data_IF_121039773536
#
_entry.id   IF_121039773536
#
_cell.length_a   1.000
_cell.length_b   1.000
_cell.length_c   1.000
_cell.angle_alpha   90.00
_cell.angle_beta   90.00
_cell.angle_gamma   90.00
#
_symmetry.space_group_name_H-M   'P 1'
#
loop_
_entity.id
_entity.type
_entity.pdbx_description
1 polymer ?
#
# COMPACT_ATOMS: atom_id res chain seq x y z
N UNK A 1 37.17 20.86 16.45
CA UNK A 1 36.33 20.93 16.98
C UNK A 1 35.46 19.57 16.88
N UNK A 2 36.50 17.96 16.88
CA UNK A 2 35.15 16.97 16.32
C UNK A 2 34.40 16.85 17.40
N UNK A 3 33.12 16.69 16.69
CA UNK A 3 32.05 16.27 16.93
C UNK A 3 32.44 14.88 17.92
N UNK A 4 32.54 14.66 19.10
CA UNK A 4 32.27 13.33 19.66
C UNK A 4 31.23 12.40 19.10
N UNK A 5 31.48 11.75 18.19
CA UNK A 5 30.39 10.75 18.12
C UNK A 5 30.04 9.71 18.33
N UNK A 6 29.40 9.76 19.76
CA UNK A 6 28.92 9.17 20.76
C UNK A 6 28.44 7.85 19.85
N UNK A 7 28.45 6.76 20.63
CA UNK A 7 27.64 5.25 20.16
C UNK A 7 26.24 5.15 19.86
N UNK A 8 25.60 6.45 21.43
CA UNK A 8 24.16 6.83 21.50
C UNK A 8 24.04 7.47 20.01
N UNK A 9 24.36 8.28 19.35
CA UNK A 9 24.13 9.31 18.14
C UNK A 9 24.52 8.13 16.95
N UNK A 10 25.02 7.47 16.50
CA UNK A 10 25.56 6.23 15.75
C UNK A 10 24.60 5.45 15.99
N UNK A 11 23.57 4.63 16.81
CA UNK A 11 23.16 3.98 17.33
C UNK A 11 21.31 4.90 16.70
N UNK A 12 21.16 6.04 16.86
CA UNK A 12 20.08 6.45 16.62
C UNK A 12 19.65 7.40 14.80
N UNK A 13 20.96 6.98 14.32
CA UNK A 13 21.43 7.21 13.31
C UNK A 13 21.18 5.75 12.20
N UNK A 14 21.69 4.63 12.96
CA UNK A 14 20.89 3.29 12.27
C UNK A 14 19.58 3.05 12.62
N UNK A 15 18.94 3.41 13.15
CA UNK A 15 17.27 2.91 13.80
C UNK A 15 16.95 4.12 12.36
N UNK A 16 16.90 5.58 12.66
CA UNK A 16 16.44 6.40 11.47
C UNK A 16 16.56 5.80 10.13
N UNK A 17 17.82 5.00 9.61
CA UNK A 17 17.65 4.85 8.04
C UNK A 17 17.32 3.24 8.14
N UNK A 18 16.55 2.20 9.07
CA UNK A 18 16.09 1.43 9.25
C UNK A 18 14.20 1.78 9.01
N UNK A 19 14.20 3.10 10.02
CA UNK A 19 12.72 2.72 9.55
C UNK A 19 12.63 3.98 8.20
N UNK A 20 13.25 4.69 7.74
CA UNK A 20 12.92 4.89 6.27
C UNK A 20 13.45 3.89 5.38
N UNK A 21 14.13 2.70 5.70
CA UNK A 21 13.82 1.51 4.66
C UNK A 21 12.47 1.05 4.62
N UNK A 22 12.40 0.61 6.00
CA UNK A 22 11.01 0.25 6.11
C UNK A 22 10.05 0.75 5.72
N UNK A 23 9.84 2.44 5.58
CA UNK A 23 8.48 2.82 5.38
C UNK A 23 9.05 2.98 3.83
N UNK A 24 10.35 3.19 2.92
CA UNK A 24 9.93 2.78 1.42
C UNK A 24 9.97 1.46 1.10
N UNK A 25 9.79 0.30 1.61
CA UNK A 25 9.63 -1.06 1.54
C UNK A 25 7.82 -1.02 1.60
N UNK A 26 7.23 -0.56 2.48
CA UNK A 26 5.91 -0.72 2.55
C UNK A 26 5.28 0.02 1.71
N UNK A 27 5.74 0.73 0.78
CA UNK A 27 5.28 1.61 -0.11
C UNK A 27 5.38 1.19 -1.37
N UNK A 28 6.58 0.71 -1.78
CA UNK A 28 7.00 0.41 -2.53
C UNK A 28 5.59 -0.81 -2.75
N UNK A 29 5.53 -1.84 -1.39
CA UNK A 29 4.69 -2.94 -1.61
C UNK A 29 3.31 -2.50 -2.02
N UNK A 30 2.86 -1.32 -1.04
CA UNK A 30 1.89 -1.08 -1.51
C UNK A 30 1.38 -0.69 -3.10
N UNK A 31 2.03 -0.13 -3.83
CA UNK A 31 2.31 -0.07 -5.26
C UNK A 31 1.96 -1.18 -6.04
N UNK A 32 2.77 -2.13 -5.41
CA UNK A 32 2.82 -3.70 -6.31
C UNK A 32 1.79 -4.19 -6.15
N UNK A 33 1.14 -4.21 -5.08
CA UNK A 33 -0.50 -4.68 -5.03
C UNK A 33 -1.67 -3.49 -5.68
N UNK A 34 -1.37 -2.93 -5.72
CA UNK A 34 -2.44 -1.23 -6.84
C UNK A 34 -2.09 -2.44 -8.33
N UNK A 35 -0.90 -2.14 -8.76
CA UNK A 35 -0.95 -3.12 -9.91
C UNK A 35 -1.42 -4.11 -10.31
N UNK A 36 -1.66 -4.80 -8.57
CA UNK A 36 -3.12 -6.10 -9.50
C UNK A 36 -4.02 -6.07 -9.79
N UNK A 37 -4.69 -4.49 -9.51
CA UNK A 37 -6.20 -4.65 -9.93
C UNK A 37 -5.40 -4.31 -11.38
N UNK A 38 -5.00 -3.74 -11.98
CA UNK A 38 -4.74 -3.43 -13.56
C UNK A 38 -3.96 -5.01 -14.33
N UNK A 39 -3.50 -5.83 -13.62
CA UNK A 39 -3.09 -7.39 -13.71
C UNK A 39 -4.60 -7.87 -13.82
N UNK A 40 -5.44 -8.08 -13.26
CA UNK A 40 -6.92 -8.82 -13.40
C UNK A 40 -7.55 -8.32 -14.56
N UNK A 41 -7.58 -6.69 -14.39
CA UNK A 41 -7.99 -6.12 -15.78
C UNK A 41 -7.68 -6.90 -17.07
N UNK A 42 -6.47 -7.07 -17.01
CA UNK A 42 -5.87 -7.53 -18.69
C UNK A 42 -6.09 -9.00 -18.31
N UNK A 43 -6.29 -9.74 -17.22
CA UNK A 43 -6.83 -11.23 -17.58
C UNK A 43 -7.73 -11.38 -18.13
N UNK A 44 -8.73 -10.63 -16.65
CA UNK A 44 -10.43 -10.57 -17.52
C UNK A 44 -10.95 -9.84 -18.92
N UNK A 45 -10.36 -9.20 -19.23
CA UNK A 45 -10.03 -8.71 -20.78
C UNK A 45 -9.77 -9.32 -21.59
N UNK A 46 -8.50 -10.43 -21.54
CA UNK A 46 -7.85 -11.76 -22.13
C UNK A 46 -8.96 -13.24 -22.33
N UNK A 47 -10.30 -12.97 -21.41
CA UNK A 47 -10.78 -13.97 -21.48
C UNK A 47 -12.10 -13.99 -21.92
N UNK A 48 -12.43 -12.64 -21.88
CA UNK A 48 -14.20 -12.41 -22.26
C UNK A 48 -14.03 -11.36 -24.03
N UNK A 49 -15.19 -12.03 -24.61
CA UNK A 49 -15.27 -11.51 -25.96
C UNK A 49 -15.04 -10.05 -26.48
N UNK A 50 -14.49 -9.58 -27.89
CA UNK A 50 -13.82 -8.54 -27.71
C UNK A 50 -14.80 -7.67 -27.99
N UNK A 51 -16.69 -7.59 -27.89
CA UNK A 51 -17.18 -6.81 -28.07
C UNK A 51 -18.03 -6.20 -26.21
N UNK A 52 -16.86 -6.99 -25.43
CA UNK A 52 -17.45 -6.45 -23.70
C UNK A 52 -16.35 -6.38 -23.69
N UNK A 53 -14.90 -6.15 -23.64
CA UNK A 53 -13.68 -6.20 -23.44
C UNK A 53 -13.32 -4.65 -22.56
N UNK A 54 -14.21 -3.94 -23.72
CA UNK A 54 -13.92 -2.21 -22.93
C UNK A 54 -15.22 -1.90 -21.76
N UNK A 55 -16.10 -2.76 -21.99
CA UNK A 55 -16.64 -2.55 -20.50
C UNK A 55 -16.58 -3.01 -19.60
N UNK A 56 -15.83 -4.06 -19.35
CA UNK A 56 -15.13 -4.75 -18.04
C UNK A 56 -14.08 -3.88 -17.71
N UNK A 57 -13.39 -3.52 -18.57
CA UNK A 57 -12.04 -2.38 -18.62
C UNK A 57 -12.54 -1.30 -17.71
N UNK A 58 -13.71 -0.74 -18.04
CA UNK A 58 -13.90 0.38 -17.57
C UNK A 58 -14.63 0.18 -15.95
N UNK A 59 -15.10 -0.67 -15.92
CA UNK A 59 -15.76 -1.68 -14.42
C UNK A 59 -14.34 -1.49 -13.56
N UNK A 60 -13.13 -2.35 -13.68
CA UNK A 60 -12.28 -2.56 -13.21
C UNK A 60 -11.25 -1.19 -12.97
N UNK A 61 -11.32 -0.29 -13.73
CA UNK A 61 -10.55 1.30 -13.27
C UNK A 61 -11.76 1.86 -11.76
N UNK A 62 -13.11 1.56 -12.42
CA UNK A 62 -13.94 2.02 -11.53
C UNK A 62 -14.13 1.52 -10.14
N UNK A 63 -13.62 0.07 -10.09
CA UNK A 63 -13.34 -0.23 -8.28
C UNK A 63 -11.91 -0.14 -8.23
N UNK A 64 -10.97 0.40 -8.84
CA UNK A 64 -9.77 0.71 -8.33
C UNK A 64 -10.12 1.78 -7.19
N UNK A 65 -10.56 3.18 -8.27
CA UNK A 65 -10.98 4.42 -7.47
C UNK A 65 -11.78 4.45 -6.12
N UNK A 66 -13.16 3.47 -6.65
CA UNK A 66 -14.13 3.68 -5.36
C UNK A 66 -13.35 3.00 -4.13
N UNK A 67 -12.78 2.16 -4.36
CA UNK A 67 -12.33 1.25 -3.54
C UNK A 67 -11.47 1.77 -2.17
N UNK A 68 -10.12 2.85 -3.18
CA UNK A 68 -9.92 3.68 -2.80
C UNK A 68 -10.26 4.69 -1.54
N UNK A 69 -11.70 5.21 -2.33
CA UNK A 69 -12.22 6.62 -1.12
C UNK A 69 -12.72 5.75 -0.41
N UNK A 70 -13.54 4.47 -0.33
CA UNK A 70 -14.66 3.98 0.59
C UNK A 70 -13.79 3.41 1.42
N UNK A 71 -11.74 2.84 1.08
CA UNK A 71 -11.31 2.36 2.07
C UNK A 71 -10.59 3.60 2.88
N UNK A 72 -10.49 4.94 2.52
CA UNK A 72 -10.03 6.19 2.86
C UNK A 72 -11.09 6.63 4.72
N UNK A 73 -12.16 6.55 3.44
CA UNK A 73 -13.72 6.83 4.47
C UNK A 73 -13.52 6.15 5.17
N UNK A 74 -14.09 5.07 5.49
CA UNK A 74 -14.71 3.67 6.20
C UNK A 74 -13.93 2.44 6.80
N UNK A 75 -13.25 2.06 5.52
CA UNK A 75 -12.49 1.13 5.61
C UNK A 75 -11.00 1.02 6.72
N UNK A 76 -10.50 1.42 6.64
CA UNK A 76 -9.36 2.14 7.86
C UNK A 76 -9.85 2.11 9.07
N UNK A 77 -11.06 2.74 9.55
CA UNK A 77 -11.77 2.92 10.86
C UNK A 77 -12.59 1.26 10.99
N UNK A 78 -12.67 0.68 9.85
CA UNK A 78 -13.22 -1.14 10.39
C UNK A 78 -11.78 -1.91 10.50
N UNK A 79 -11.00 -1.96 9.65
CA UNK A 79 -9.48 -2.84 9.49
C UNK A 79 -8.91 -2.12 10.64
N UNK A 80 -8.33 -1.31 11.39
CA UNK A 80 -7.17 -1.01 12.40
C UNK A 80 -8.14 0.08 13.67
N UNK A 81 -9.21 0.00 13.68
CA UNK A 81 -9.79 1.00 14.31
C UNK A 81 -10.25 0.21 15.27
N UNK A 82 -9.11 -0.59 16.48
CA UNK A 82 -9.31 -1.13 17.79
C UNK A 82 -8.46 -1.85 17.99
N UNK A 83 -6.91 -1.33 17.47
CA UNK A 83 -5.48 -2.10 17.55
C UNK A 83 -5.08 -2.13 18.96
N UNK A 84 -5.20 -0.88 19.73
CA UNK A 84 -4.97 -0.06 20.73
C UNK A 84 -5.36 -0.65 21.75
N UNK A 85 -6.53 -1.39 21.93
CA UNK A 85 -6.89 -2.24 23.35
C UNK A 85 -6.85 -3.83 22.65
N UNK A 86 -6.52 -4.60 22.32
CA UNK A 86 -6.06 -5.82 21.93
C UNK A 86 -5.01 -6.63 21.74
N UNK A 87 -3.98 -5.92 21.93
CA UNK A 87 -2.53 -6.55 22.37
C UNK A 87 -2.41 -7.34 21.88
N UNK A 88 -2.37 -7.19 20.52
CA UNK A 88 -1.99 -8.11 18.91
C UNK A 88 -1.21 -7.56 17.78
N UNK A 89 -0.16 -6.72 18.74
CA UNK A 89 1.38 -6.59 18.48
C UNK A 89 1.95 -6.53 19.87
#
# INVERSE_FOLDING_TARGET
MAEELTIADVQENVLAVQNNLDHVWILLAGFLVFFMQAGFAMLEGGMIRETGVVNSLAENFMDACVTGIVFFIVGFGIAFGSAESSGLI
#
